data_IF_371932985274
#
_entry.id   IF_371932985274
#
_cell.length_a   1.000
_cell.length_b   1.000
_cell.length_c   1.000
_cell.angle_alpha   90.00
_cell.angle_beta   90.00
_cell.angle_gamma   90.00
#
_symmetry.space_group_name_H-M   'P 1'
#
loop_
_entity.id
_entity.type
_entity.pdbx_description
1 polymer ?
#
# COMPACT_ATOMS: atom_id res chain seq x y z
N UNK A 1 13.96 -15.22 13.91
CA UNK A 1 13.91 -14.04 14.80
C UNK A 1 12.63 -13.34 14.25
N UNK A 2 11.65 -13.29 15.41
CA UNK A 2 10.42 -12.54 16.00
C UNK A 2 10.08 -11.39 14.50
N UNK A 3 9.74 -11.28 13.68
CA UNK A 3 9.60 -10.00 13.08
C UNK A 3 9.10 -9.28 13.78
N UNK A 4 9.87 -8.05 14.48
CA UNK A 4 9.24 -7.20 15.31
C UNK A 4 8.25 -6.04 14.44
N UNK A 5 6.97 -6.57 14.19
CA UNK A 5 5.98 -5.99 13.26
C UNK A 5 6.15 -4.34 14.00
N UNK A 6 6.97 -3.61 13.22
CA UNK A 6 6.93 -2.07 13.46
C UNK A 6 5.36 -1.69 13.64
N UNK A 7 4.71 -1.76 14.56
CA UNK A 7 3.26 -1.00 14.66
C UNK A 7 3.66 -0.08 13.88
N UNK A 8 3.65 0.16 12.61
CA UNK A 8 3.03 1.31 11.51
C UNK A 8 1.67 1.35 11.64
N UNK A 9 1.24 1.96 12.74
CA UNK A 9 -0.07 3.29 12.05
C UNK A 9 -0.81 3.60 10.75
N UNK A 10 -0.71 2.90 10.46
CA UNK A 10 -1.17 2.83 9.20
C UNK A 10 -2.49 3.75 9.12
N UNK A 11 -2.66 4.95 8.41
CA UNK A 11 -3.64 5.65 8.19
C UNK A 11 -4.42 5.74 6.87
N UNK A 12 -5.34 6.39 6.53
CA UNK A 12 -6.02 6.57 4.97
C UNK A 12 -5.10 7.68 4.60
N UNK A 13 -4.48 8.53 5.06
CA UNK A 13 -3.71 9.86 4.24
C UNK A 13 -2.32 9.39 4.05
N UNK A 14 -1.46 8.66 5.38
CA UNK A 14 -0.05 8.16 5.02
C UNK A 14 0.06 6.92 4.57
N UNK A 15 -1.08 5.88 4.71
CA UNK A 15 -1.10 4.46 3.38
C UNK A 15 0.22 4.28 2.38
N UNK A 16 -0.47 5.28 1.58
CA UNK A 16 -0.22 5.03 0.17
C UNK A 16 1.55 5.94 0.48
N UNK A 17 2.36 6.78 0.98
CA UNK A 17 3.66 7.31 1.50
C UNK A 17 4.15 6.19 2.02
N UNK A 18 3.51 5.46 3.13
CA UNK A 18 3.97 4.47 3.96
C UNK A 18 4.55 3.07 2.71
N UNK A 19 3.68 3.16 1.86
CA UNK A 19 3.73 1.58 0.57
C UNK A 19 4.76 1.61 -0.21
N UNK A 20 5.00 3.35 -0.49
CA UNK A 20 6.06 3.63 -1.41
C UNK A 20 7.58 3.75 -0.96
N UNK A 21 7.39 4.18 0.34
CA UNK A 21 8.78 3.77 0.98
C UNK A 21 9.39 2.45 1.44
N UNK A 22 8.00 1.44 1.90
CA UNK A 22 8.49 0.44 1.50
C UNK A 22 8.54 -0.48 0.68
N UNK A 23 8.16 -0.11 -0.13
CA UNK A 23 8.50 -0.89 -1.92
C UNK A 23 10.12 -0.31 -1.70
N UNK A 24 10.49 0.91 -1.58
CA UNK A 24 12.15 1.57 -1.92
C UNK A 24 12.68 0.65 -1.14
N UNK A 25 12.23 0.21 0.21
CA UNK A 25 13.14 -0.07 1.02
C UNK A 25 13.25 -1.78 1.24
N UNK A 26 12.74 -2.32 0.16
CA UNK A 26 12.16 -3.44 -0.05
C UNK A 26 11.64 -4.55 1.31
N UNK A 27 11.42 -3.81 1.99
CA UNK A 27 10.54 -4.33 3.42
C UNK A 27 9.26 -5.09 3.08
N UNK A 28 9.13 -5.68 2.43
CA UNK A 28 8.35 -6.95 2.14
C UNK A 28 7.10 -7.08 3.15
N UNK A 29 7.32 -7.30 4.27
CA UNK A 29 6.01 -7.30 5.47
C UNK A 29 5.15 -6.17 5.27
N UNK A 30 5.81 -4.75 5.46
CA UNK A 30 5.27 -3.93 5.71
C UNK A 30 4.33 -3.34 4.37
N UNK A 31 5.68 -4.13 2.95
CA UNK A 31 4.54 -3.15 1.66
C UNK A 31 3.25 -4.18 1.52
N UNK A 32 3.31 -5.47 2.14
CA UNK A 32 2.20 -6.35 2.44
C UNK A 32 1.20 -6.14 3.44
N UNK A 33 1.64 -5.38 4.29
CA UNK A 33 0.48 -4.91 5.28
C UNK A 33 -0.12 -3.85 4.91
N UNK A 34 0.14 -3.11 4.22
CA UNK A 34 0.28 -1.65 3.42
C UNK A 34 -0.58 -1.77 2.34
N UNK A 35 -0.29 -2.93 1.47
CA UNK A 35 -1.49 -3.10 0.31
C UNK A 35 -2.45 -4.04 1.08
N UNK A 36 -2.71 -4.38 1.89
CA UNK A 36 -3.79 -5.10 2.38
C UNK A 36 -4.86 -4.04 3.35
N UNK A 37 -4.15 -2.60 4.02
CA UNK A 37 -4.82 -1.77 4.44
C UNK A 37 -5.67 -0.55 3.44
N UNK A 38 -4.64 -0.67 2.50
CA UNK A 38 -5.33 0.14 1.13
C UNK A 38 -6.34 -0.80 0.26
N UNK A 39 -6.28 -1.81 0.72
CA UNK A 39 -7.54 -2.46 0.09
C UNK A 39 -8.59 -2.45 0.87
N UNK A 40 -8.74 -2.44 2.16
CA UNK A 40 -9.98 -2.28 2.95
C UNK A 40 -10.04 -0.68 3.30
N UNK A 41 -9.35 0.38 2.78
CA UNK A 41 -9.56 1.78 3.14
C UNK A 41 -9.71 2.34 1.20
N UNK A 42 -10.02 1.27 0.47
CA UNK A 42 -9.28 2.21 -0.74
C UNK A 42 -10.38 3.26 -1.03
N UNK A 43 -11.45 3.27 -0.87
CA UNK A 43 -12.60 4.40 -1.08
C UNK A 43 -12.11 6.08 -0.79
N UNK A 44 -11.26 5.39 0.42
CA UNK A 44 -10.51 7.00 1.10
C UNK A 44 -9.20 7.17 1.06
N UNK A 45 -8.66 6.05 0.27
CA UNK A 45 -7.07 6.26 -0.04
C UNK A 45 -7.13 6.44 -1.11
N UNK A 46 -7.85 6.51 -2.18
CA UNK A 46 -7.64 7.15 -3.21
C UNK A 46 -8.14 8.13 -3.63
N UNK A 47 -8.56 9.16 -2.64
CA UNK A 47 -9.24 10.29 -2.37
C UNK A 47 -8.38 11.28 -1.82
N UNK A 48 -7.06 10.51 -0.97
CA UNK A 48 -5.82 11.50 -0.67
C UNK A 48 -4.64 12.22 -1.80
N UNK A 49 -3.90 12.90 -1.33
CA UNK A 49 -3.56 13.67 -1.83
C UNK A 49 -1.84 12.45 -2.91
N UNK A 50 -1.91 11.90 -1.49
CA UNK A 50 -0.80 10.98 -1.48
C UNK A 50 -0.83 9.90 -2.23
N UNK A 51 -2.18 9.65 -2.75
CA UNK A 51 -2.13 8.64 -3.81
C UNK A 51 -2.25 8.85 -4.98
N UNK A 52 -2.51 10.04 -4.97
CA UNK A 52 -2.92 11.15 -6.59
C UNK A 52 -1.43 11.61 -6.77
N UNK A 53 -0.69 11.85 -5.70
CA UNK A 53 0.64 11.93 -6.29
C UNK A 53 1.63 10.50 -6.86
N UNK A 54 1.20 9.32 -6.29
CA UNK A 54 1.75 7.74 -6.24
C UNK A 54 1.35 7.12 -7.89
N UNK A 55 0.13 7.62 -8.11
CA UNK A 55 -0.46 7.31 -9.33
C UNK A 55 1.01 8.15 -10.59
N UNK A 56 1.14 9.39 -10.00
CA UNK A 56 2.17 9.73 -11.45
C UNK A 56 3.50 9.69 -10.84
N UNK A 57 3.96 9.46 -9.57
CA UNK A 57 5.53 9.11 -9.73
C UNK A 57 5.96 7.74 -9.12
N UNK A 58 4.99 6.77 -9.25
CA UNK A 58 4.69 5.65 -9.33
C UNK A 58 3.76 4.78 -9.85
N UNK A 59 3.54 4.96 -10.98
CA UNK A 59 2.92 4.17 -11.56
C UNK A 59 2.45 2.35 -11.64
N UNK A 60 4.04 2.12 -11.96
CA UNK A 60 3.77 0.74 -11.93
C UNK A 60 3.51 -0.39 -10.54
N UNK A 61 4.24 0.95 -9.30
CA UNK A 61 3.36 0.47 -7.94
C UNK A 61 2.20 0.39 -8.07
N UNK A 62 1.25 1.01 -8.52
CA UNK A 62 -0.34 1.56 -8.48
C UNK A 62 -0.89 0.05 -9.30
N UNK A 63 -0.41 -0.01 -10.07
CA UNK A 63 -0.66 -1.09 -11.07
C UNK A 63 -0.72 -2.43 -10.51
N UNK A 64 0.69 -2.88 -9.17
CA UNK A 64 1.05 -4.08 -9.05
C UNK A 64 -0.10 -4.05 -7.77
N UNK A 65 -0.27 -2.71 -6.77
CA UNK A 65 -1.64 -2.96 -6.18
C UNK A 65 -2.91 -3.41 -6.60
N UNK A 66 -3.21 -2.52 -7.48
CA UNK A 66 -4.63 -2.96 -8.27
C UNK A 66 -4.89 -4.46 -8.98
N UNK A 67 -3.28 -5.02 -9.29
CA UNK A 67 -3.55 -6.46 -9.70
C UNK A 67 -3.88 -7.48 -8.37
N UNK A 68 -2.93 -7.47 -7.09
CA UNK A 68 -2.72 -7.31 -5.79
C UNK A 68 -4.70 -7.90 -5.81
N UNK A 69 -5.35 -6.25 -5.83
CA UNK A 69 -7.29 -6.22 -5.89
C UNK A 69 -7.58 -7.52 -6.35
N UNK A 70 -6.86 -7.63 -7.57
CA UNK A 70 -7.75 -9.16 -8.67
C UNK A 70 -8.00 -10.20 -8.45
N UNK A 71 -6.50 -10.15 -7.74
CA UNK A 71 -5.97 -11.50 -7.46
C UNK A 71 -6.76 -12.37 -6.34
N UNK A 72 -7.24 -11.82 -5.65
CA UNK A 72 -8.22 -12.12 -4.50
C UNK A 72 -9.44 -12.70 -4.67
N UNK A 73 -10.34 -12.49 -5.88
CA UNK A 73 -11.54 -12.56 -6.52
C UNK A 73 -11.59 -13.92 -7.27
N UNK A 74 -10.38 -14.63 -7.22
CA UNK A 74 -10.83 -15.98 -8.00
C UNK A 74 -11.16 -17.09 -6.71
N UNK A 75 -12.27 -16.76 -6.89
CA UNK A 75 -13.71 -18.04 -6.29
C UNK A 75 -13.23 -19.36 -7.23
#
# INVERSE_FOLDING_TARGET
MSENALIVTLSVETATETLVSADLHTAAQLKAQSIAFIKTHVTGVMQTQGWQDAIRTHPDLIVGVSRAFAKQINL
#
